data_IF_135337618775
#
_entry.id   IF_135337618775
#
_cell.length_a   1.000
_cell.length_b   1.000
_cell.length_c   1.000
_cell.angle_alpha   90.00
_cell.angle_beta   90.00
_cell.angle_gamma   90.00
#
_symmetry.space_group_name_H-M   'P 1'
#
loop_
_entity.id
_entity.type
_entity.pdbx_description
1 polymer ?
#
# COMPACT_ATOMS: atom_id res chain seq x y z
N UNK A 1 18.19 -33.30 16.42
CA UNK A 1 17.35 -33.98 17.79
C UNK A 1 15.72 -33.83 17.19
N UNK A 2 15.14 -35.02 17.75
CA UNK A 2 13.70 -34.84 16.80
C UNK A 2 12.95 -34.37 18.48
N UNK A 3 12.21 -33.09 18.43
CA UNK A 3 11.47 -32.73 19.50
C UNK A 3 9.89 -33.77 19.49
N UNK A 4 9.70 -34.64 20.15
CA UNK A 4 8.45 -35.52 20.48
C UNK A 4 7.49 -34.02 20.84
N UNK A 5 6.41 -34.05 19.35
CA UNK A 5 5.43 -33.18 19.72
C UNK A 5 4.73 -33.57 21.49
N UNK A 6 4.61 -32.73 22.09
CA UNK A 6 3.93 -33.09 23.03
C UNK A 6 2.90 -31.92 23.21
N UNK A 7 1.47 -32.05 22.63
CA UNK A 7 0.13 -31.60 22.51
C UNK A 7 0.22 -30.98 23.44
N UNK A 8 0.13 -31.80 24.69
CA UNK A 8 -0.87 -31.65 25.97
C UNK A 8 0.46 -30.55 26.86
N UNK A 9 1.45 -30.02 26.02
CA UNK A 9 1.92 -28.72 26.82
C UNK A 9 1.84 -27.61 26.26
N UNK A 10 1.29 -27.63 24.89
CA UNK A 10 0.92 -26.46 24.37
C UNK A 10 -0.33 -26.24 24.09
N UNK A 11 -1.24 -26.77 24.14
CA UNK A 11 -2.94 -26.43 24.16
C UNK A 11 -3.40 -27.10 25.89
N UNK A 12 -3.63 -25.79 26.23
CA UNK A 12 -4.01 -26.02 27.56
C UNK A 12 -5.53 -27.30 27.41
N UNK A 13 -5.50 -27.65 28.70
CA UNK A 13 -6.39 -28.82 28.03
C UNK A 13 -7.89 -28.67 28.05
N UNK A 14 -8.06 -27.86 28.54
CA UNK A 14 -9.15 -26.76 28.71
C UNK A 14 -9.68 -26.00 27.38
N UNK A 15 -10.47 -26.71 26.24
CA UNK A 15 -11.36 -25.81 25.37
C UNK A 15 -10.83 -25.48 23.69
N UNK A 16 -9.64 -25.81 23.90
CA UNK A 16 -9.59 -25.26 22.11
C UNK A 16 -9.93 -26.87 21.10
N UNK A 17 -10.26 -27.55 21.56
CA UNK A 17 -10.27 -28.92 20.76
C UNK A 17 -11.41 -29.68 21.32
N UNK A 18 -12.43 -28.53 21.56
CA UNK A 18 -13.79 -29.66 21.99
C UNK A 18 -14.28 -30.16 20.95
N UNK A 19 -14.67 -30.03 19.96
CA UNK A 19 -14.88 -30.56 18.69
C UNK A 19 -14.10 -31.46 18.17
N UNK A 20 -15.01 -32.73 18.17
CA UNK A 20 -14.56 -33.74 17.03
C UNK A 20 -14.16 -33.51 15.58
N UNK A 21 -14.47 -32.73 15.00
CA UNK A 21 -14.74 -31.79 13.91
C UNK A 21 -13.30 -31.11 13.60
N UNK A 22 -12.67 -30.69 15.07
CA UNK A 22 -11.66 -29.66 14.69
C UNK A 22 -10.05 -30.71 15.32
N UNK A 23 -10.20 -31.63 16.33
CA UNK A 23 -9.27 -32.76 16.87
C UNK A 23 -8.95 -33.41 15.77
N UNK A 24 -9.78 -34.28 15.26
CA UNK A 24 -9.62 -35.41 14.04
C UNK A 24 -8.70 -35.14 12.70
N UNK A 25 -8.74 -33.72 12.41
CA UNK A 25 -8.06 -33.89 11.43
C UNK A 25 -6.60 -33.89 11.89
N UNK A 26 -6.12 -32.92 13.27
CA UNK A 26 -5.39 -32.55 13.72
C UNK A 26 -4.16 -33.54 13.71
N UNK A 27 -4.80 -34.87 14.43
CA UNK A 27 -4.37 -36.19 15.17
C UNK A 27 -3.81 -37.08 13.90
N UNK A 28 -4.54 -36.83 12.40
CA UNK A 28 -4.42 -37.20 11.26
C UNK A 28 -2.65 -36.24 10.31
N UNK A 29 -2.13 -35.41 11.07
CA UNK A 29 -1.10 -34.75 10.50
C UNK A 29 0.01 -35.14 11.08
N UNK A 30 1.23 -35.61 10.49
CA UNK A 30 1.97 -36.34 10.42
C UNK A 30 3.00 -35.53 11.68
N UNK A 31 2.93 -34.22 11.56
CA UNK A 31 3.66 -33.13 12.08
C UNK A 31 3.11 -31.77 11.99
N UNK A 32 3.11 -31.30 13.57
CA UNK A 32 3.07 -29.86 12.77
C UNK A 32 3.82 -28.84 13.29
N UNK A 33 4.46 -27.70 12.59
CA UNK A 33 4.97 -26.69 12.51
C UNK A 33 4.35 -25.43 13.28
N UNK A 34 4.95 -24.71 13.85
CA UNK A 34 4.36 -23.69 14.58
C UNK A 34 5.60 -22.11 14.10
N UNK A 35 4.30 -21.38 13.01
CA UNK A 35 5.20 -20.32 12.84
C UNK A 35 4.34 -19.22 13.62
N UNK A 36 5.59 -18.20 14.20
CA UNK A 36 5.25 -17.24 14.84
C UNK A 36 4.69 -15.86 13.46
N UNK A 37 3.23 -15.86 13.63
CA UNK A 37 3.15 -14.62 12.68
C UNK A 37 3.60 -13.35 13.56
N UNK A 38 4.09 -12.85 12.40
CA UNK A 38 5.21 -11.05 12.47
C UNK A 38 4.29 -9.95 11.60
N UNK A 39 3.96 -9.01 12.84
CA UNK A 39 3.63 -7.80 12.43
C UNK A 39 4.34 -6.51 12.50
N UNK A 40 5.25 -5.76 11.32
CA UNK A 40 5.43 -4.79 11.33
C UNK A 40 4.72 -3.69 11.48
N UNK A 41 5.52 -2.52 12.00
CA UNK A 41 5.18 -0.83 12.07
C UNK A 41 4.79 -0.30 10.84
N UNK A 42 3.90 0.44 10.94
CA UNK A 42 3.45 1.26 9.84
C UNK A 42 4.70 2.67 9.86
N UNK A 43 5.41 2.10 8.88
CA UNK A 43 6.93 3.06 8.57
C UNK A 43 6.19 4.59 8.27
N UNK A 44 6.57 5.38 9.02
CA UNK A 44 6.30 6.83 8.71
C UNK A 44 7.10 7.36 7.15
N UNK A 45 8.49 6.49 6.89
CA UNK A 45 9.39 6.79 5.66
C UNK A 45 9.64 5.99 5.51
N UNK A 46 9.48 5.83 4.01
CA UNK A 46 9.98 4.44 2.97
C UNK A 46 11.77 4.57 2.45
N UNK A 47 11.65 6.22 2.56
CA UNK A 47 13.14 6.88 1.93
C UNK A 47 14.35 6.87 2.98
N UNK A 48 15.36 6.15 2.56
CA UNK A 48 16.49 6.42 3.62
C UNK A 48 17.72 6.75 2.71
N UNK A 49 18.30 8.01 3.28
CA UNK A 49 18.96 8.75 2.94
C UNK A 49 19.00 9.14 1.16
N UNK A 50 20.09 9.06 0.18
CA UNK A 50 19.61 9.81 -0.79
C UNK A 50 19.48 8.23 -2.01
N UNK A 51 19.31 7.01 -1.85
CA UNK A 51 19.23 6.23 -2.88
C UNK A 51 18.39 5.03 -2.17
N UNK A 52 18.02 4.70 -0.83
CA UNK A 52 17.67 3.47 -0.45
C UNK A 52 16.10 3.59 -0.07
N UNK A 53 15.29 2.97 -0.41
CA UNK A 53 13.97 2.43 -0.18
C UNK A 53 13.25 1.22 -0.05
N UNK A 54 12.83 1.03 0.81
CA UNK A 54 11.68 -0.20 1.26
C UNK A 54 10.87 -0.68 0.39
N UNK A 55 9.80 -1.87 0.18
CA UNK A 55 8.86 -2.32 -0.81
C UNK A 55 8.85 -3.49 -0.13
N UNK A 56 7.53 -4.30 -0.27
CA UNK A 56 7.17 -5.45 -0.03
C UNK A 56 6.80 -5.71 1.72
N UNK A 57 7.31 -6.75 2.32
CA UNK A 57 7.50 -6.89 3.53
C UNK A 57 8.10 -6.00 4.56
N UNK A 58 9.23 -5.52 4.15
CA UNK A 58 10.17 -4.96 4.53
C UNK A 58 9.80 -3.21 4.70
N UNK A 59 8.34 -3.04 4.06
CA UNK A 59 7.59 -1.73 4.38
C UNK A 59 6.20 -1.74 4.76
N UNK A 60 5.94 -3.26 4.56
CA UNK A 60 4.27 -3.54 5.52
C UNK A 60 3.92 -4.71 5.67
N UNK A 61 5.05 -5.20 6.29
CA UNK A 61 4.73 -6.82 7.04
C UNK A 61 3.68 -6.36 8.00
N UNK A 62 2.51 -7.27 7.20
CA UNK A 62 1.49 -7.47 8.05
C UNK A 62 1.13 -8.95 8.60
N UNK A 63 1.97 -9.81 8.17
CA UNK A 63 1.94 -11.42 8.69
C UNK A 63 0.87 -11.86 7.33
N UNK A 64 -0.05 -13.38 8.21
CA UNK A 64 -0.85 -13.61 7.22
C UNK A 64 -2.20 -12.73 7.32
N UNK A 65 -2.21 -11.91 7.36
CA UNK A 65 -3.32 -11.31 7.81
C UNK A 65 -4.25 -10.75 5.94
N UNK A 66 -5.12 -11.19 6.29
CA UNK A 66 -6.08 -11.25 4.46
C UNK A 66 -4.88 -11.74 3.12
N UNK A 67 -4.23 -12.56 3.25
CA UNK A 67 -3.34 -13.20 2.71
C UNK A 67 -2.58 -12.17 1.17
N UNK A 68 -2.43 -11.39 1.52
CA UNK A 68 -2.15 -10.22 0.78
C UNK A 68 -1.08 -9.84 0.57
N UNK A 69 0.27 -10.51 0.90
CA UNK A 69 1.81 -9.73 1.39
C UNK A 69 1.97 -10.21 -0.30
N UNK A 70 2.27 -11.21 -0.93
CA UNK A 70 2.72 -11.11 -2.57
C UNK A 70 2.23 -10.14 -3.43
N UNK A 71 0.84 -9.69 -3.48
CA UNK A 71 -0.16 -8.61 -3.91
C UNK A 71 0.84 -7.30 -3.51
N UNK A 72 0.34 -7.00 -2.32
CA UNK A 72 1.33 -5.80 -1.99
C UNK A 72 2.36 -5.39 -2.43
N UNK A 73 3.52 -6.39 -2.46
CA UNK A 73 4.73 -6.00 -2.73
C UNK A 73 5.00 -6.16 -4.67
N UNK A 74 3.44 -6.50 -4.97
CA UNK A 74 3.97 -6.45 -6.94
C UNK A 74 3.49 -5.24 -7.00
N UNK A 75 2.17 -4.46 -6.37
CA UNK A 75 1.87 -2.92 -6.12
C UNK A 75 2.67 -2.10 -5.76
N UNK A 76 3.73 -2.65 -4.93
CA UNK A 76 4.96 -1.81 -4.73
C UNK A 76 5.84 -1.41 -5.77
N UNK A 77 6.03 -2.43 -6.18
CA UNK A 77 6.86 -2.78 -7.46
C UNK A 77 6.38 -1.58 -9.10
N UNK A 78 4.67 -1.97 -9.11
CA UNK A 78 4.51 -1.19 -9.92
C UNK A 78 4.41 0.26 -9.77
N UNK A 79 3.77 0.42 -8.75
CA UNK A 79 3.87 2.03 -8.35
C UNK A 79 5.47 2.62 -8.65
N UNK A 80 6.61 2.11 -7.45
CA UNK A 80 7.91 2.42 -7.91
C UNK A 80 8.63 2.77 -9.35
N UNK A 81 8.16 1.25 -10.10
CA UNK A 81 8.21 1.26 -11.42
C UNK A 81 7.65 2.89 -12.46
N UNK A 82 6.17 2.99 -12.33
CA UNK A 82 5.62 4.31 -12.32
C UNK A 82 6.77 5.86 -12.25
N UNK A 83 6.90 5.72 -11.13
CA UNK A 83 7.48 6.66 -10.78
C UNK A 83 8.88 7.41 -11.08
N UNK A 84 9.42 5.57 -11.29
CA UNK A 84 11.07 6.09 -11.97
C UNK A 84 10.57 6.23 -13.57
N UNK A 85 9.75 5.47 -14.41
CA UNK A 85 9.25 6.10 -15.34
C UNK A 85 8.62 7.87 -15.33
N UNK A 86 8.14 8.29 -14.71
CA UNK A 86 7.77 9.80 -14.62
C UNK A 86 8.64 10.53 -14.78
N UNK A 87 9.50 10.05 -13.87
CA UNK A 87 10.96 11.27 -13.60
C UNK A 87 12.23 10.72 -14.59
N UNK A 88 12.11 9.74 -15.40
CA UNK A 88 12.85 9.78 -16.20
C UNK A 88 12.36 9.16 -17.81
N UNK A 89 11.20 9.49 -17.95
CA UNK A 89 10.72 9.74 -19.28
C UNK A 89 11.34 11.13 -20.21
N UNK A 90 11.80 12.30 -20.02
CA UNK A 90 12.77 13.02 -20.27
C UNK A 90 14.09 12.34 -21.03
N UNK A 91 14.08 12.47 -21.76
CA UNK A 91 15.90 12.44 -22.36
C UNK A 91 16.79 13.16 -21.82
N UNK A 92 16.82 14.17 -21.30
CA UNK A 92 17.70 14.71 -20.69
C UNK A 92 17.84 14.73 -18.88
N UNK A 93 16.71 13.79 -18.68
CA UNK A 93 17.18 13.30 -16.90
C UNK A 93 17.84 12.12 -16.90
N UNK A 94 18.85 13.03 -15.77
CA UNK A 94 20.28 12.17 -15.34
C UNK A 94 19.96 11.16 -13.93
N UNK A 95 20.46 10.39 -13.89
CA UNK A 95 20.45 9.39 -12.98
C UNK A 95 21.37 10.35 -11.50
N UNK A 96 20.80 11.38 -11.01
CA UNK A 96 21.33 11.86 -10.16
C UNK A 96 20.32 11.49 -9.23
N UNK A 97 20.66 12.30 -7.93
CA UNK A 97 20.02 11.69 -5.91
C UNK A 97 18.69 12.71 -6.01
N UNK A 98 18.76 13.39 -6.86
CA UNK A 98 17.48 14.16 -6.57
C UNK A 98 15.99 13.87 -7.31
N UNK A 99 16.48 12.92 -8.71
CA UNK A 99 15.36 12.65 -9.64
C UNK A 99 15.15 11.33 -8.67
N UNK A 100 15.94 10.67 -8.09
CA UNK A 100 15.81 9.53 -7.70
C UNK A 100 14.78 9.32 -6.87
N UNK A 101 15.40 10.55 -5.77
CA UNK A 101 14.42 11.09 -4.83
C UNK A 101 13.29 11.09 -4.93
N UNK A 102 13.32 11.82 -6.14
CA UNK A 102 11.90 12.68 -6.73
C UNK A 102 11.01 11.43 -6.90
N UNK A 103 11.51 10.35 -7.51
CA UNK A 103 10.90 8.97 -7.90
C UNK A 103 10.57 8.12 -6.26
N UNK A 104 11.33 8.12 -5.77
CA UNK A 104 11.22 7.57 -4.19
C UNK A 104 9.99 8.24 -3.41
N UNK A 105 9.58 9.43 -3.61
CA UNK A 105 8.47 10.51 -2.83
C UNK A 105 7.46 10.08 -3.72
N UNK A 106 7.40 9.79 -4.72
CA UNK A 106 5.65 9.70 -5.42
C UNK A 106 5.90 8.55 -5.66
N UNK A 107 6.39 7.46 -5.26
CA UNK A 107 6.21 6.17 -5.37
C UNK A 107 5.48 5.53 -3.32
N UNK A 108 6.57 6.99 -2.61
CA UNK A 108 5.66 6.58 -1.12
C UNK A 108 4.49 7.17 -0.62
N UNK A 109 4.55 8.50 -1.39
CA UNK A 109 3.02 8.45 -1.29
C UNK A 109 1.68 8.47 -2.20
N UNK A 110 2.41 7.26 -2.86
CA UNK A 110 1.18 6.53 -3.73
C UNK A 110 0.85 5.30 -3.07
N UNK A 111 1.62 4.77 -2.16
CA UNK A 111 1.30 3.23 -1.40
C UNK A 111 1.49 3.18 -0.09
N UNK A 112 2.40 4.76 0.87
CA UNK A 112 1.83 4.65 1.87
C UNK A 112 0.61 5.07 2.96
N UNK A 113 -0.14 5.89 1.70
CA UNK A 113 -1.95 5.56 3.04
C UNK A 113 -2.08 4.42 2.79
N UNK A 114 -2.57 3.56 1.92
CA UNK A 114 -3.10 1.99 1.59
C UNK A 114 -2.43 1.21 2.54
N UNK A 115 -1.26 1.22 2.76
CA UNK A 115 0.06 0.03 3.09
C UNK A 115 -0.50 0.69 5.06
N UNK A 116 -0.32 2.06 5.10
CA UNK A 116 -0.50 2.38 6.66
C UNK A 116 -1.93 2.13 6.86
N UNK A 117 -3.05 1.91 6.30
CA UNK A 117 -4.69 1.92 6.70
C UNK A 117 -4.50 0.36 7.27
N UNK A 118 -4.00 -0.45 5.72
CA UNK A 118 -4.20 -2.21 6.28
C UNK A 118 -3.26 -2.59 7.64
N UNK A 119 -1.79 -1.72 7.89
CA UNK A 119 -1.33 -2.04 9.19
C UNK A 119 -2.27 -1.60 10.44
N UNK A 120 -2.75 -0.22 10.33
CA UNK A 120 -3.66 0.58 11.32
C UNK A 120 -4.80 -0.76 11.64
N UNK A 121 -5.77 -1.65 10.98
CA UNK A 121 -6.59 -2.50 11.00
C UNK A 121 -5.94 -3.59 11.45
N UNK A 122 -5.05 -4.74 11.02
CA UNK A 122 -4.08 -5.85 11.55
C UNK A 122 -4.14 -5.57 12.84
N UNK A 123 -3.29 -4.37 13.03
CA UNK A 123 -2.83 -4.25 14.60
C UNK A 123 -4.36 -4.04 15.57
N UNK A 124 -5.24 -3.01 15.10
CA UNK A 124 -6.71 -2.92 16.11
C UNK A 124 -7.15 -4.50 16.01
N UNK A 125 -7.24 -5.38 15.67
CA UNK A 125 -7.75 -6.65 15.54
C UNK A 125 -6.77 -8.08 16.34
N UNK A 126 -5.39 -7.46 16.04
CA UNK A 126 -4.54 -8.01 17.02
C UNK A 126 -4.71 -7.54 18.81
N UNK A 127 -5.12 -6.35 18.57
CA UNK A 127 -5.55 -5.63 20.36
C UNK A 127 -6.72 -6.49 20.85
N UNK A 128 -7.59 -6.97 19.75
CA UNK A 128 -8.74 -7.23 20.39
C UNK A 128 -8.94 -8.71 20.41
N UNK A 129 -7.42 -9.38 20.29
CA UNK A 129 -7.74 -10.73 20.53
C UNK A 129 -7.89 -10.95 22.14
N UNK A 130 -8.77 -10.65 22.81
CA UNK A 130 -8.60 -11.56 24.17
C UNK A 130 -9.25 -12.52 24.60
N UNK A 131 -8.68 -13.93 25.44
CA UNK A 131 -9.31 -14.77 26.07
C UNK A 131 -10.84 -15.38 25.20
N UNK A 132 -11.12 -16.02 24.13
CA UNK A 132 -12.56 -16.11 24.55
C UNK A 132 -13.05 -17.83 25.01
N UNK A 133 -13.80 -17.42 25.55
CA UNK A 133 -14.32 -18.95 26.20
C UNK A 133 -15.74 -19.00 26.03
N UNK A 134 -15.77 -19.72 24.85
CA UNK A 134 -16.99 -20.17 24.37
C UNK A 134 -18.51 -20.22 25.15
N UNK A 135 -19.13 -18.91 25.20
CA UNK A 135 -20.28 -19.03 25.66
C UNK A 135 -21.06 -18.79 24.84
N UNK A 136 -23.25 -19.07 25.07
CA UNK A 136 -23.72 -19.24 24.25
C UNK A 136 -24.31 -17.39 23.71
N UNK A 137 -24.19 -16.34 24.58
CA UNK A 137 -23.69 -15.16 24.20
C UNK A 137 -22.73 -14.93 23.40
N UNK A 138 -21.64 -15.46 23.11
CA UNK A 138 -19.88 -15.80 22.20
C UNK A 138 -20.77 -15.78 20.53
N UNK A 139 -21.91 -16.67 20.42
CA UNK A 139 -22.26 -17.83 19.09
C UNK A 139 -23.13 -16.24 18.81
N UNK A 140 -23.90 -15.15 19.17
CA UNK A 140 -24.89 -14.44 18.79
C UNK A 140 -23.46 -13.23 18.72
N UNK A 141 -22.73 -12.88 19.53
CA UNK A 141 -21.65 -12.54 18.76
C UNK A 141 -20.45 -12.47 18.13
N UNK A 142 -20.22 -13.62 18.02
CA UNK A 142 -19.44 -14.29 16.67
C UNK A 142 -20.20 -13.94 15.28
N UNK A 143 -21.74 -14.50 15.20
CA UNK A 143 -22.45 -14.20 13.97
C UNK A 143 -22.31 -12.84 13.71
N UNK A 144 -22.98 -11.55 14.71
CA UNK A 144 -22.74 -10.35 14.41
C UNK A 144 -21.76 -9.79 13.99
N UNK A 145 -20.03 -10.39 14.15
CA UNK A 145 -19.10 -10.19 14.39
C UNK A 145 -18.68 -10.00 12.86
N UNK A 146 -19.14 -12.15 11.89
CA UNK A 146 -19.18 -11.89 10.66
C UNK A 146 -19.63 -11.56 9.82
N UNK A 147 -21.30 -11.59 10.30
CA UNK A 147 -21.66 -10.53 9.92
C UNK A 147 -21.50 -9.14 9.26
N UNK A 148 -21.15 -8.72 10.30
CA UNK A 148 -20.42 -7.14 10.49
C UNK A 148 -18.93 -6.71 10.10
N UNK A 149 -18.48 -7.90 9.16
CA UNK A 149 -17.27 -7.53 8.74
C UNK A 149 -17.01 -6.47 7.96
N UNK A 150 -16.10 -5.67 7.85
CA UNK A 150 -15.56 -4.58 7.13
C UNK A 150 -15.35 -5.58 5.47
N UNK A 151 -15.79 -4.82 4.32
CA UNK A 151 -14.92 -5.48 3.02
C UNK A 151 -13.53 -5.17 2.66
N UNK A 152 -13.36 -6.61 2.38
CA UNK A 152 -11.58 -6.37 1.97
C UNK A 152 -11.58 -5.94 0.22
N UNK A 153 -12.59 -5.35 -0.12
CA UNK A 153 -12.73 -4.72 -1.70
C UNK A 153 -11.75 -3.69 -1.38
N UNK A 154 -11.34 -2.71 -0.57
CA UNK A 154 -10.43 -1.61 -0.63
C UNK A 154 -8.98 -2.30 -0.59
N UNK A 155 -8.89 -2.88 -0.57
CA UNK A 155 -7.32 -3.66 -0.26
C UNK A 155 -7.41 -4.97 -1.55
N UNK A 156 -8.30 -5.32 -2.08
CA UNK A 156 -8.06 -6.18 -3.37
C UNK A 156 -8.66 -5.47 -4.67
N UNK A 157 -9.00 -4.23 -4.69
CA UNK A 157 -9.08 -3.64 -6.08
C UNK A 157 -9.09 -1.98 -6.13
N UNK A 158 -6.92 -1.92 -5.40
CA UNK A 158 -6.79 -0.94 -4.98
C UNK A 158 -5.87 -0.81 -6.51
N UNK A 159 -6.39 0.64 -7.32
CA UNK A 159 -6.04 1.10 -8.76
C UNK A 159 -4.64 1.57 -8.31
N UNK A 160 -3.66 0.97 -8.04
CA UNK A 160 -2.23 1.52 -7.96
C UNK A 160 -2.15 2.79 -9.19
N UNK A 161 -2.33 2.76 -10.58
CA UNK A 161 -2.07 3.35 -11.31
C UNK A 161 -2.90 4.86 -11.04
N UNK A 162 -4.10 4.52 -10.94
CA UNK A 162 -5.19 5.63 -10.48
C UNK A 162 -4.95 6.48 -9.52
N UNK A 163 -4.12 5.75 -8.24
CA UNK A 163 -3.76 6.32 -7.36
C UNK A 163 -2.16 7.23 -7.33
N UNK A 164 -1.36 6.84 -8.30
CA UNK A 164 -0.13 7.27 -9.00
C UNK A 164 -0.71 8.69 -10.08
N UNK A 165 -1.35 8.55 -10.48
CA UNK A 165 -2.02 9.79 -11.48
C UNK A 165 -1.93 10.64 -10.31
N UNK A 166 -3.24 10.39 -9.69
CA UNK A 166 -3.64 11.16 -8.55
C UNK A 166 -2.65 12.41 -8.10
N UNK A 167 -1.62 11.58 -7.49
CA UNK A 167 -0.39 11.93 -6.84
C UNK A 167 0.16 12.95 -7.90
N UNK A 168 0.78 12.82 -8.67
CA UNK A 168 1.13 13.29 -9.66
C UNK A 168 0.54 14.97 -9.89
N UNK A 169 -0.84 14.37 -10.47
CA UNK A 169 -1.71 16.19 -10.55
C UNK A 169 -1.67 16.65 -9.55
N UNK A 170 -1.53 15.78 -8.33
CA UNK A 170 -1.77 16.93 -6.88
C UNK A 170 -0.71 17.59 -6.64
N UNK A 171 0.91 16.97 -7.19
CA UNK A 171 2.01 17.44 -7.14
C UNK A 171 2.43 18.56 -8.17
N UNK A 172 1.71 18.34 -9.26
CA UNK A 172 1.92 19.34 -9.97
C UNK A 172 0.78 20.67 -10.11
N UNK A 173 -0.37 20.70 -9.20
CA UNK A 173 -1.25 21.73 -9.13
C UNK A 173 -0.51 22.25 -7.99
N UNK A 174 0.11 21.62 -6.99
CA UNK A 174 0.84 22.60 -5.80
C UNK A 174 2.33 23.31 -6.52
N UNK A 175 2.71 22.84 -7.22
CA UNK A 175 4.01 23.71 -7.75
C UNK A 175 2.95 24.60 -8.73
N UNK A 176 2.19 24.66 -9.63
CA UNK A 176 1.46 25.93 -10.10
C UNK A 176 1.16 26.96 -9.17
N UNK A 177 0.67 26.44 -8.13
CA UNK A 177 0.02 27.25 -7.01
C UNK A 177 0.95 28.13 -6.23
N UNK A 178 2.20 27.15 -5.97
CA UNK A 178 3.27 27.96 -5.09
C UNK A 178 4.47 28.43 -6.48
N UNK A 179 4.19 28.72 -7.86
CA UNK A 179 5.01 29.87 -8.30
C UNK A 179 4.33 31.46 -7.89
N UNK A 180 5.29 32.20 -7.53
CA UNK A 180 4.86 33.74 -7.26
C UNK A 180 3.71 34.29 -8.60
N UNK A 181 2.56 34.86 -7.99
CA UNK A 181 1.62 35.71 -9.10
C UNK A 181 2.44 36.61 -10.17
N UNK A 182 3.83 36.83 -10.03
CA UNK A 182 4.51 37.42 -11.30
C UNK A 182 4.83 36.73 -12.65
N UNK A 183 5.56 35.11 -11.81
CA UNK A 183 5.47 34.54 -12.81
C UNK A 183 4.60 33.21 -13.67
N UNK A 184 3.46 33.09 -13.35
CA UNK A 184 1.77 32.92 -13.23
C UNK A 184 1.63 33.52 -14.57
N UNK A 185 1.51 35.29 -14.14
CA UNK A 185 1.11 36.01 -15.28
C UNK A 185 2.40 35.93 -16.84
N UNK A 186 3.50 35.69 -16.56
CA UNK A 186 4.54 35.69 -17.83
C UNK A 186 4.58 34.64 -18.77
N UNK A 187 3.89 33.02 -17.91
CA UNK A 187 3.80 32.17 -18.34
C UNK A 187 2.48 32.29 -19.49
N UNK A 188 1.61 32.53 -18.68
CA UNK A 188 -0.10 32.79 -19.56
C UNK A 188 0.15 33.69 -20.30
N UNK A 189 1.32 35.14 -20.51
CA UNK A 189 1.15 35.87 -21.64
C UNK A 189 2.29 35.10 -22.60
N UNK A 190 3.15 34.47 -22.56
CA UNK A 190 3.65 33.61 -23.73
C UNK A 190 2.95 32.68 -24.06
N UNK A 191 2.29 31.87 -23.69
CA UNK A 191 1.25 31.06 -24.51
C UNK A 191 0.19 31.85 -25.18
N UNK A 192 -0.52 32.84 -24.35
CA UNK A 192 -1.05 34.13 -25.38
C UNK A 192 -0.69 34.48 -26.52
N UNK A 193 1.01 35.01 -25.98
CA UNK A 193 1.78 35.22 -27.24
C UNK A 193 1.61 34.64 -29.01
N UNK A 194 1.91 32.79 -28.36
CA UNK A 194 2.47 32.23 -29.20
C UNK A 194 0.89 31.55 -30.00
N UNK A 195 -0.09 31.73 -29.38
CA UNK A 195 -1.35 31.55 -29.82
C UNK A 195 -1.77 32.19 -30.74
N UNK A 196 -1.56 33.58 -30.64
CA UNK A 196 -1.79 34.59 -31.16
C UNK A 196 -0.88 34.67 -32.49
N UNK A 197 0.62 34.36 -32.48
CA UNK A 197 1.24 34.33 -33.50
C UNK A 197 0.89 33.25 -34.60
N UNK A 198 0.00 32.45 -34.24
CA UNK A 198 -0.22 31.14 -34.51
C UNK A 198 -1.67 31.06 -35.76
N UNK A 199 -2.33 32.47 -34.80
CA UNK A 199 -3.49 32.76 -35.39
C UNK A 199 -3.48 34.01 -36.98
N UNK A 200 -1.93 34.91 -36.47
CA UNK A 200 -1.73 35.59 -37.30
C UNK A 200 -0.98 35.24 -38.60
N UNK A 201 -0.51 34.01 -38.44
CA UNK A 201 0.27 32.83 -39.31
C UNK A 201 -1.00 32.55 -40.67
N UNK A 202 -2.00 31.92 -39.96
CA UNK A 202 -3.31 31.35 -40.38
C UNK A 202 -3.94 32.38 -41.11
N UNK A 203 -4.20 33.62 -40.35
CA UNK A 203 -4.84 34.68 -41.36
C UNK A 203 -4.27 35.24 -42.76
N UNK A 204 -2.84 34.94 -42.36
CA UNK A 204 -1.80 35.82 -43.20
C UNK A 204 -1.49 34.53 -44.62
N UNK A 205 -2.16 32.95 -44.16
CA UNK A 205 -1.98 31.90 -45.25
C UNK A 205 -3.20 31.85 -46.01
N UNK A 206 -4.33 32.33 -45.72
CA UNK A 206 -5.42 32.53 -45.75
C UNK A 206 -5.96 33.48 -47.08
N UNK A 207 -4.72 34.65 -47.07
CA UNK A 207 -5.27 35.77 -47.72
C UNK A 207 -4.03 35.47 -49.43
N UNK A 208 -3.88 34.42 -49.61
CA UNK A 208 -2.83 34.07 -50.99
C UNK A 208 -4.38 33.60 -51.35
#
# INVERSE_FOLDING_TARGET
MRATFDASLWFPKDNFFASRLVKAPTELTPSTNLYSSFVGDARPNRVFGSQVTIVGDAAHAHGDAFAAGGSLALDDSLALGLAFKEVFSSSKATFSNENINKAFGLYSQTRQPHTARLLGIVRSQIDKKGTIFATHEEEVALVARMTGRPSTEWLLEHGVEAAFTAVVERLEGAQRHALPARKQREMERFSSKEASCRIDLLIALMSI
#
